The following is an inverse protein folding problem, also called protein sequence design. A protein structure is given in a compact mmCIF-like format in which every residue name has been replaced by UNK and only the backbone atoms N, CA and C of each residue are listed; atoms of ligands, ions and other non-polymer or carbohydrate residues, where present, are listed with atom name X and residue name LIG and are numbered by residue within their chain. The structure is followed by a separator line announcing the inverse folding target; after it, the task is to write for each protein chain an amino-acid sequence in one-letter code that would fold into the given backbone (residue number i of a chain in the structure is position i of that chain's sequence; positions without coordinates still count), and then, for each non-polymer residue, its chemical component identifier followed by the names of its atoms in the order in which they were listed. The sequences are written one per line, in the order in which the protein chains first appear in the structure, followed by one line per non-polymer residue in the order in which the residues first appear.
data_IF_081277318685
#
_entry.id   IF_081277318685
#
_cell.length_a   1.000
_cell.length_b   1.000
_cell.length_c   1.000
_cell.angle_alpha   90.00
_cell.angle_beta   90.00
_cell.angle_gamma   90.00
#
_symmetry.space_group_name_H-M   'P 1'
#
loop_
_entity.id
_entity.type
_entity.pdbx_description
1 polymer ?
#
# COMPACT_ATOMS: atom_id res chain seq x y z
N UNK A 1 41.88 -28.43 -44.21
CA UNK A 1 40.77 -27.63 -44.82
C UNK A 1 39.98 -27.21 -44.06
N UNK A 2 39.86 -26.49 -42.79
CA UNK A 2 39.30 -26.31 -41.87
C UNK A 2 38.39 -25.07 -42.14
N UNK A 3 37.13 -24.76 -42.75
CA UNK A 3 36.62 -23.57 -42.97
C UNK A 3 34.95 -23.78 -42.60
N UNK A 4 34.36 -24.66 -41.39
CA UNK A 4 32.89 -24.62 -41.14
C UNK A 4 32.69 -24.88 -39.91
N UNK A 5 33.01 -23.45 -39.11
CA UNK A 5 33.06 -23.61 -37.54
C UNK A 5 32.83 -21.74 -37.08
N UNK A 6 31.77 -20.99 -37.68
CA UNK A 6 31.84 -19.77 -37.62
C UNK A 6 30.64 -19.09 -38.58
N UNK A 7 29.11 -20.05 -37.87
CA UNK A 7 27.87 -19.62 -38.07
C UNK A 7 26.71 -20.12 -36.58
N UNK A 8 27.88 -19.77 -35.58
CA UNK A 8 26.69 -19.68 -34.55
C UNK A 8 26.74 -19.10 -34.23
N UNK A 9 25.60 -17.69 -34.98
CA UNK A 9 25.96 -16.41 -34.27
C UNK A 9 26.23 -16.23 -32.64
N UNK A 10 27.09 -15.24 -32.32
CA UNK A 10 26.92 -14.60 -30.67
C UNK A 10 25.17 -14.38 -30.97
N UNK A 11 24.30 -14.86 -30.29
CA UNK A 11 23.26 -14.11 -30.24
C UNK A 11 23.51 -12.92 -28.80
N UNK A 12 23.30 -11.56 -29.25
CA UNK A 12 23.65 -10.67 -28.32
C UNK A 12 22.35 -10.69 -27.90
N UNK A 13 22.46 -10.76 -26.37
CA UNK A 13 21.57 -11.11 -25.31
C UNK A 13 20.34 -10.27 -25.71
N UNK A 14 18.96 -10.63 -26.32
CA UNK A 14 18.21 -9.25 -26.36
C UNK A 14 17.71 -9.00 -24.76
N UNK A 15 17.70 -7.48 -24.60
CA UNK A 15 17.51 -6.91 -23.47
C UNK A 15 16.24 -7.45 -22.89
N UNK A 16 16.33 -7.98 -22.17
CA UNK A 16 14.85 -8.90 -21.16
C UNK A 16 14.21 -7.22 -21.10
N UNK A 17 13.21 -6.71 -20.94
CA UNK A 17 12.68 -5.40 -21.07
C UNK A 17 12.64 -6.12 -19.43
N UNK A 18 12.13 -4.94 -18.12
CA UNK A 18 12.38 -5.44 -17.04
C UNK A 18 11.19 -5.69 -16.53
N UNK A 19 11.29 -6.90 -15.70
CA UNK A 19 9.96 -7.23 -15.14
C UNK A 19 9.12 -6.59 -14.39
N UNK A 20 7.60 -5.92 -14.38
CA UNK A 20 6.63 -5.35 -13.48
C UNK A 20 7.36 -5.15 -12.46
N UNK A 21 8.02 -4.15 -11.59
CA UNK A 21 7.69 -4.47 -10.25
C UNK A 21 6.48 -3.72 -9.62
N UNK A 22 6.31 -5.05 -8.64
CA UNK A 22 4.77 -4.98 -8.67
C UNK A 22 4.67 -4.01 -7.32
N UNK A 23 6.38 -3.60 -6.83
CA UNK A 23 6.01 -3.00 -5.63
C UNK A 23 5.97 -1.29 -6.04
N UNK A 24 6.42 -0.75 -6.98
CA UNK A 24 6.51 0.51 -7.46
C UNK A 24 5.26 1.12 -7.12
N UNK A 25 5.20 2.21 -6.88
CA UNK A 25 4.26 3.26 -6.64
C UNK A 25 2.96 3.13 -7.82
N UNK A 26 3.43 3.21 -8.72
CA UNK A 26 2.36 3.07 -10.02
C UNK A 26 1.76 1.85 -10.01
N UNK A 27 2.35 0.57 -9.75
CA UNK A 27 1.79 -0.66 -9.67
C UNK A 27 0.61 -0.52 -8.15
N UNK A 28 1.54 -0.45 -6.90
CA UNK A 28 0.53 -0.46 -5.46
C UNK A 28 -0.67 0.45 -6.22
N UNK A 29 -0.99 1.72 -7.13
CA UNK A 29 -1.53 2.88 -7.34
C UNK A 29 -3.05 1.97 -8.14
N UNK A 30 -2.14 1.19 -9.28
CA UNK A 30 -3.21 0.86 -10.03
C UNK A 30 -3.58 -0.39 -8.90
N UNK A 31 -3.41 -1.32 -8.38
CA UNK A 31 -4.13 -2.10 -7.48
C UNK A 31 -4.97 -1.04 -6.42
N UNK A 32 -4.56 -0.10 -5.84
CA UNK A 32 -5.88 0.31 -5.18
C UNK A 32 -6.73 1.20 -5.78
N UNK A 33 -6.60 1.13 -6.96
CA UNK A 33 -7.92 1.72 -8.06
C UNK A 33 -8.80 0.16 -8.37
N UNK A 34 -8.11 -0.83 -8.50
CA UNK A 34 -8.80 -2.19 -8.70
C UNK A 34 -9.70 -2.59 -7.28
N UNK A 35 -9.09 -1.94 -6.28
CA UNK A 35 -9.92 -2.46 -5.15
C UNK A 35 -11.48 -1.54 -5.03
N UNK A 36 -10.29 -0.11 -5.14
CA UNK A 36 -11.50 0.92 -5.20
C UNK A 36 -12.92 0.20 -5.89
N UNK A 37 -12.63 -0.32 -7.43
CA UNK A 37 -13.73 -0.80 -8.47
C UNK A 37 -14.46 -2.15 -7.64
N UNK A 38 -14.16 -2.76 -7.54
CA UNK A 38 -14.15 -4.28 -6.44
C UNK A 38 -15.24 -3.56 -5.17
N UNK A 39 -14.82 -2.74 -4.51
CA UNK A 39 -15.65 -2.26 -3.21
C UNK A 39 -17.10 -1.77 -4.12
N UNK A 40 -17.02 -0.56 -5.27
CA UNK A 40 -18.22 0.00 -5.60
C UNK A 40 -18.94 -0.98 -6.09
N UNK A 41 -18.49 -2.08 -6.48
CA UNK A 41 -19.29 -2.79 -7.35
C UNK A 41 -20.36 -3.79 -6.56
N UNK A 42 -19.79 -4.06 -4.98
CA UNK A 42 -20.34 -4.53 -4.52
C UNK A 42 -21.18 -3.26 -3.28
N UNK A 43 -21.52 -2.79 -3.69
CA UNK A 43 -21.64 -1.28 -2.73
C UNK A 43 -23.33 -1.73 -2.10
N UNK A 44 -24.42 -2.10 -2.85
CA UNK A 44 -25.92 -2.04 -2.47
C UNK A 44 -25.51 -3.90 -1.57
N UNK A 45 -24.44 -4.35 -1.52
CA UNK A 45 -24.69 -5.47 -0.53
C UNK A 45 -23.98 -5.55 0.97
N UNK A 46 -23.21 -4.38 1.01
CA UNK A 46 -22.59 -4.48 1.88
C UNK A 46 -23.28 -2.99 3.07
N UNK A 47 -23.20 -3.25 4.05
CA UNK A 47 -23.81 -2.21 5.55
C UNK A 47 -22.87 -0.64 4.98
N UNK A 48 -23.77 -0.24 4.75
CA UNK A 48 -23.52 1.25 4.65
C UNK A 48 -22.05 1.82 5.30
N UNK A 49 -22.03 1.92 6.79
CA UNK A 49 -21.11 1.76 7.48
C UNK A 49 -19.68 1.17 7.18
N UNK A 50 -19.50 -0.37 6.78
CA UNK A 50 -18.82 -0.68 6.29
C UNK A 50 -18.18 -0.69 4.78
N UNK A 51 -19.14 0.22 4.29
CA UNK A 51 -19.22 0.73 2.60
C UNK A 51 -17.55 1.99 3.00
N UNK A 52 -18.27 2.70 3.60
CA UNK A 52 -17.71 4.00 4.10
C UNK A 52 -16.50 3.72 4.54
N UNK A 53 -16.01 3.20 5.14
CA UNK A 53 -14.82 2.79 6.22
C UNK A 53 -14.07 2.13 5.37
N UNK A 54 -14.26 1.00 3.86
CA UNK A 54 -13.45 0.72 3.40
C UNK A 54 -13.08 1.86 2.24
N UNK A 55 -14.03 2.61 1.95
CA UNK A 55 -13.25 3.61 1.09
C UNK A 55 -12.67 4.83 1.80
N UNK A 56 -12.71 4.97 2.96
CA UNK A 56 -12.25 5.94 4.16
C UNK A 56 -10.24 4.49 3.81
N UNK A 57 -10.52 3.61 3.85
CA UNK A 57 -8.83 2.66 4.25
C UNK A 57 -7.98 3.27 2.65
N UNK A 58 -9.27 3.09 1.22
CA UNK A 58 -8.73 3.26 0.20
C UNK A 58 -7.77 4.66 0.04
N UNK A 59 -8.28 5.39 0.54
CA UNK A 59 -8.69 6.83 0.39
C UNK A 59 -6.86 7.47 1.22
N UNK A 60 -7.26 6.28 2.49
CA UNK A 60 -5.56 6.30 3.34
C UNK A 60 -4.53 5.83 2.52
N UNK A 61 -5.21 4.82 1.57
CA UNK A 61 -3.65 3.67 1.37
C UNK A 61 -3.36 4.17 0.30
N UNK A 62 -3.88 5.44 -0.52
CA UNK A 62 -3.96 6.32 -1.74
C UNK A 62 -2.88 7.58 -1.41
N UNK A 63 -3.15 7.48 0.25
CA UNK A 63 -2.47 9.08 0.81
C UNK A 63 -0.88 8.48 0.81
N UNK A 64 -0.74 6.98 1.24
CA UNK A 64 0.38 6.44 1.52
C UNK A 64 1.18 6.73 0.15
N UNK A 65 0.94 6.38 -0.78
CA UNK A 65 1.97 5.42 -2.12
C UNK A 65 1.61 7.06 -2.60
N UNK A 66 0.58 8.07 -2.51
CA UNK A 66 1.18 9.49 -3.12
C UNK A 66 2.40 10.59 -2.21
N UNK A 67 3.08 9.99 -1.38
CA UNK A 67 3.91 10.22 -0.08
C UNK A 67 5.08 10.04 -1.02
N UNK A 68 5.24 8.99 -1.55
CA UNK A 68 6.08 8.27 -2.65
C UNK A 68 7.12 9.58 -3.58
N UNK A 69 6.71 10.38 -3.99
CA UNK A 69 6.46 11.51 -4.82
C UNK A 69 7.47 12.38 -4.00
N UNK A 70 7.40 12.93 -2.91
CA UNK A 70 8.52 13.22 -2.07
C UNK A 70 9.79 12.49 -1.36
N UNK A 71 9.19 11.63 -1.21
CA UNK A 71 10.04 10.38 -1.04
C UNK A 71 10.01 8.70 -1.04
N UNK A 72 10.77 7.97 -1.66
CA UNK A 72 10.80 6.25 -1.98
C UNK A 72 10.23 5.87 -0.44
N UNK A 73 8.67 5.04 -0.76
CA UNK A 73 8.55 4.05 0.05
C UNK A 73 9.21 3.31 1.31
N UNK A 74 8.97 3.41 2.75
CA UNK A 74 10.13 2.00 2.60
C UNK A 74 9.53 0.78 2.57
N UNK A 75 10.39 -0.54 3.05
CA UNK A 75 9.51 -1.61 2.68
C UNK A 75 8.67 -1.91 3.43
N UNK A 76 8.51 -1.23 4.73
CA UNK A 76 7.32 -1.68 5.46
C UNK A 76 6.12 -1.19 5.04
N UNK A 77 6.24 -0.20 4.36
CA UNK A 77 4.76 0.93 3.73
C UNK A 77 4.22 -0.18 2.77
N UNK A 78 5.36 -0.60 1.59
CA UNK A 78 4.96 -1.46 0.60
C UNK A 78 4.41 -2.55 1.03
N UNK A 79 5.11 -3.56 2.04
CA UNK A 79 4.45 -4.51 2.00
C UNK A 79 3.24 -4.50 2.77
N UNK A 80 3.14 -3.51 4.14
CA UNK A 80 1.51 -3.37 3.86
C UNK A 80 0.39 -2.52 3.03
N UNK A 81 0.92 -1.26 2.36
CA UNK A 81 -0.06 -1.33 1.44
C UNK A 81 -0.62 -2.19 0.60
N UNK A 82 0.22 -3.54 -0.15
CA UNK A 82 0.41 -4.18 -0.70
C UNK A 82 -0.59 -5.50 -0.67
N UNK A 83 -0.24 -5.83 1.10
CA UNK A 83 -1.34 -6.65 1.79
C UNK A 83 -2.47 -6.39 1.78
N UNK A 84 -2.71 -5.51 2.42
CA UNK A 84 -4.20 -4.95 2.57
C UNK A 84 -5.01 -4.78 1.05
N UNK A 85 -4.23 -4.27 0.15
CA UNK A 85 -4.66 -4.13 -1.07
C UNK A 85 -5.29 -5.63 -1.68
N UNK A 86 -3.99 -6.48 -1.43
CA UNK A 86 -4.23 -7.61 -2.55
C UNK A 86 -4.92 -8.50 -1.77
N UNK A 87 -4.67 -8.79 -0.46
CA UNK A 87 -5.36 -9.54 0.36
C UNK A 87 -5.79 -9.39 1.52
N UNK A 88 -5.92 -8.42 2.39
CA UNK A 88 -6.83 -8.31 3.96
C UNK A 88 -7.83 -7.66 3.38
N UNK A 89 -8.33 -6.66 2.76
CA UNK A 89 -9.46 -6.11 2.20
C UNK A 89 -9.93 -6.46 1.54
N UNK A 90 -9.97 -7.34 0.55
CA UNK A 90 -10.84 -7.90 -0.40
C UNK A 90 -11.45 -9.61 0.20
N UNK A 91 -10.71 -10.10 0.87
CA UNK A 91 -10.69 -11.23 1.82
C UNK A 91 -11.39 -11.34 3.06
N UNK A 92 -11.59 -9.91 3.48
CA UNK A 92 -12.28 -9.81 4.91
C UNK A 92 -13.84 -9.20 4.25
N UNK A 93 -14.22 -8.40 2.75
CA UNK A 93 -15.34 -8.46 2.48
C UNK A 93 -15.94 -9.37 1.59
N UNK A 94 -15.17 -10.37 0.61
CA UNK A 94 -15.63 -11.55 0.10
C UNK A 94 -16.16 -12.42 1.18
N UNK A 95 -15.38 -12.55 2.30
CA UNK A 95 -15.98 -13.37 3.41
C UNK A 95 -17.71 -13.09 3.83
N UNK A 96 -17.66 -11.65 3.92
CA UNK A 96 -18.79 -10.98 4.61
C UNK A 96 -19.73 -11.30 3.59
N UNK A 97 -19.23 -10.85 2.34
CA UNK A 97 -20.58 -11.06 1.01
C UNK A 97 -20.86 -12.67 1.24
N UNK A 98 -20.15 -13.90 1.38
CA UNK A 98 -20.51 -15.03 1.07
C UNK A 98 -21.52 -15.28 1.85
N UNK A 99 -21.83 -14.17 3.26
CA UNK A 99 -22.85 -14.57 4.46
C UNK A 99 -23.75 -15.10 3.30
N UNK A 100 -24.83 -15.74 3.66
CA UNK A 100 -26.75 -15.52 3.60
C UNK A 100 -27.12 -14.33 4.62
N UNK A 101 -27.93 -13.10 3.66
CA UNK A 101 -28.66 -11.97 4.56
C UNK A 101 -28.72 -12.56 5.99
N UNK A 102 -29.91 -13.84 6.80
CA UNK A 102 -30.11 -13.95 7.91
C UNK A 102 -29.05 -13.87 8.58
N UNK A 103 -28.30 -13.94 8.13
CA UNK A 103 -27.54 -14.98 9.48
C UNK A 103 -26.00 -13.52 9.71
N UNK A 104 -26.19 -12.98 8.60
CA UNK A 104 -25.25 -11.70 9.39
C UNK A 104 -24.92 -10.54 10.67
N UNK A 105 -26.33 -10.58 11.10
CA UNK A 105 -26.83 -9.76 12.76
C UNK A 105 -27.00 -10.78 13.32
N UNK A 106 -27.07 -12.26 13.32
CA UNK A 106 -27.08 -13.56 14.42
C UNK A 106 -25.96 -13.39 14.85
N UNK A 107 -25.73 -12.99 16.44
CA UNK A 107 -24.68 -13.59 17.36
C UNK A 107 -24.08 -14.95 17.13
N UNK A 108 -22.80 -14.95 16.94
CA UNK A 108 -22.24 -16.53 16.78
C UNK A 108 -21.53 -16.50 17.99
N UNK A 109 -20.95 -17.66 18.16
CA UNK A 109 -20.10 -18.46 19.79
C UNK A 109 -18.80 -17.28 20.47
N UNK A 110 -18.85 -16.41 19.79
CA UNK A 110 -18.15 -15.40 20.55
C UNK A 110 -18.70 -14.19 20.80
N UNK A 111 -19.92 -13.95 21.17
CA UNK A 111 -21.03 -12.96 21.27
C UNK A 111 -21.17 -11.68 20.24
N UNK A 112 -20.41 -11.60 19.32
CA UNK A 112 -20.17 -10.76 18.21
C UNK A 112 -21.56 -11.70 17.21
N UNK A 113 -21.39 -10.40 16.14
CA UNK A 113 -22.03 -10.55 14.70
C UNK A 113 -21.17 -10.64 13.85
N UNK A 114 -21.28 -11.55 12.59
CA UNK A 114 -20.63 -11.13 11.29
C UNK A 114 -20.69 -9.44 11.27
N UNK A 115 -21.70 -8.89 10.98
CA UNK A 115 -21.64 -7.59 10.65
C UNK A 115 -20.61 -6.65 11.72
N UNK A 116 -20.98 -6.92 13.07
CA UNK A 116 -19.12 -6.26 13.93
C UNK A 116 -18.65 -6.28 13.68
N UNK A 117 -17.82 -7.94 13.75
CA UNK A 117 -16.69 -8.67 12.97
C UNK A 117 -15.96 -8.06 11.92
N UNK A 118 -16.88 -7.58 11.09
CA UNK A 118 -16.89 -6.68 9.40
C UNK A 118 -15.79 -5.40 10.03
N UNK A 119 -16.72 -4.91 10.42
CA UNK A 119 -17.04 -3.65 11.34
C UNK A 119 -15.35 -3.39 11.93
N UNK A 120 -15.40 -4.53 12.70
CA UNK A 120 -13.97 -4.01 13.40
C UNK A 120 -12.46 -4.57 12.84
N UNK A 121 -12.65 -5.19 11.42
CA UNK A 121 -11.46 -6.03 10.99
C UNK A 121 -11.40 -4.35 10.19
N UNK A 122 -12.31 -3.99 9.59
CA UNK A 122 -11.79 -2.81 8.32
C UNK A 122 -11.33 -1.63 9.66
N UNK A 123 -11.68 -1.31 11.28
CA UNK A 123 -11.22 -0.36 11.82
C UNK A 123 -9.61 -1.19 11.85
N UNK A 124 -9.35 -2.23 11.93
CA UNK A 124 -8.12 -2.32 12.43
C UNK A 124 -6.85 -2.45 11.49
N UNK A 125 -7.60 -2.47 10.13
CA UNK A 125 -6.54 -2.11 9.15
C UNK A 125 -6.40 -0.91 8.63
N UNK A 126 -7.63 -0.11 9.24
CA UNK A 126 -7.67 1.75 9.02
C UNK A 126 -6.64 1.89 9.89
N UNK A 127 -6.06 1.93 11.05
CA UNK A 127 -5.56 1.81 11.94
C UNK A 127 -4.44 1.83 11.72
N UNK A 128 -4.16 0.26 11.08
CA UNK A 128 -2.78 0.03 10.66
C UNK A 128 -2.27 0.99 9.88
N UNK A 129 -2.90 1.26 8.51
CA UNK A 129 -2.57 1.80 7.25
C UNK A 129 -2.56 3.64 7.92
N UNK A 130 -3.19 3.85 8.93
CA UNK A 130 -2.68 5.40 9.18
C UNK A 130 -1.67 5.35 10.34
N UNK A 131 -1.16 4.62 10.97
CA UNK A 131 0.39 4.23 11.59
C UNK A 131 1.45 4.56 10.68
N UNK A 132 1.20 3.73 9.43
CA UNK A 132 2.28 3.40 8.38
C UNK A 132 2.42 5.20 7.39
N UNK A 133 1.16 5.90 7.18
CA UNK A 133 0.96 7.34 6.76
C UNK A 133 1.59 8.68 7.83
N UNK A 134 1.57 8.21 9.08
CA UNK A 134 2.35 8.54 9.88
C UNK A 134 3.37 8.32 10.24
N UNK A 135 3.84 7.23 10.22
CA UNK A 135 5.65 6.86 9.95
C UNK A 135 6.26 7.47 8.70
N UNK A 136 5.36 7.84 7.50
CA UNK A 136 6.13 7.87 6.32
C UNK A 136 6.10 9.62 5.95
N UNK A 137 5.01 10.41 6.85
CA UNK A 137 5.10 11.99 7.42
C UNK A 137 6.52 12.21 7.99
N UNK A 138 6.22 11.96 9.58
CA UNK A 138 7.49 11.74 10.47
C UNK A 138 8.80 11.57 10.00
N UNK A 139 8.81 10.76 9.13
CA UNK A 139 10.56 10.66 8.31
C UNK A 139 10.89 12.10 7.65
N UNK A 140 9.86 12.87 7.10
CA UNK A 140 9.90 13.80 6.63
C UNK A 140 10.45 14.89 7.85
N UNK A 141 9.72 14.97 8.77
CA UNK A 141 9.87 16.05 9.67
C UNK A 141 11.37 15.55 10.47
N UNK A 142 11.71 14.85 10.63
CA UNK A 142 12.91 14.10 11.18
C UNK A 142 14.33 14.59 10.13
N UNK A 143 14.05 14.16 8.73
CA UNK A 143 14.76 14.72 7.46
C UNK A 143 15.37 16.22 7.24
N UNK A 144 14.06 17.03 7.99
CA UNK A 144 14.47 18.62 7.51
C UNK A 144 15.50 18.87 8.91
N UNK A 145 15.01 18.40 10.08
CA UNK A 145 15.61 18.42 11.28
C UNK A 145 16.48 18.71 11.42
N UNK A 146 17.33 17.46 10.72
CA UNK A 146 18.51 16.81 10.45
C UNK A 146 18.98 17.69 9.40
N UNK A 147 18.69 17.92 8.64
CA UNK A 147 19.26 19.03 7.38
C UNK A 147 19.68 20.13 8.01
N UNK A 148 18.81 20.76 8.51
CA UNK A 148 19.00 22.19 9.67
C UNK A 148 20.24 22.24 10.42
N UNK A 149 20.15 21.09 11.04
CA UNK A 149 21.23 21.16 11.87
C UNK A 149 22.73 21.17 10.71
N UNK A 150 22.85 20.15 10.36
CA UNK A 150 23.91 20.35 9.20
C UNK A 150 24.42 21.42 8.48
N UNK A 151 23.14 21.98 8.27
CA UNK A 151 23.26 23.35 7.42
C UNK A 151 23.92 24.56 8.27
N UNK A 152 23.11 24.46 9.74
CA UNK A 152 24.06 25.43 10.86
C UNK A 152 25.25 24.99 11.12
N UNK A 153 25.70 23.57 11.57
CA UNK A 153 27.18 23.58 11.77
C UNK A 153 28.06 23.42 10.81
N UNK A 154 27.93 23.42 9.00
CA UNK A 154 28.32 23.66 8.37
C UNK A 154 29.26 25.81 7.83
N UNK A 155 27.55 26.20 8.14
CA UNK A 155 27.77 27.67 8.20
C UNK A 155 28.38 28.71 9.16
N UNK A 156 28.08 27.94 10.53
CA UNK A 156 28.47 28.26 11.62
C UNK A 156 29.75 28.53 12.16
N UNK A 157 30.66 27.24 11.33
CA UNK A 157 31.89 26.98 11.82
C UNK A 157 32.39 28.09 10.19
N UNK A 158 31.60 28.68 9.11
CA UNK A 158 32.26 29.04 8.10
C UNK A 158 32.41 30.67 8.39
N UNK A 159 31.79 31.01 8.89
CA UNK A 159 31.80 32.57 10.11
C UNK A 159 33.32 32.82 11.17
N UNK A 160 33.42 31.93 11.56
CA UNK A 160 35.14 31.71 12.45
C UNK A 160 35.99 31.74 11.91
N UNK A 161 35.96 31.89 10.34
CA UNK A 161 37.40 31.76 9.64
C UNK A 161 37.73 33.53 9.36
N UNK A 162 37.24 34.48 9.58
CA UNK A 162 37.34 36.11 8.74
C UNK A 162 38.23 37.03 10.05
#
# INVERSE_FOLDING_TARGET
MSWLARLRGDEDPVPTAPEPDDDAPEALQAAIDELVRFVNARAGRLPPAALVNARRLTDTLTEVVDSSQVRPLDVYAVINVRSVVGDYLPTTLGTYLALEPDVRDVPRGGGQTPTQSLMAQIDSLQTSVSATLVATREQDADALLTQGRFLATKFDRSDLDL
#
